data_IF_634985393336
#
_entry.id   IF_634985393336
#
_cell.length_a   1.000
_cell.length_b   1.000
_cell.length_c   1.000
_cell.angle_alpha   90.00
_cell.angle_beta   90.00
_cell.angle_gamma   90.00
#
_symmetry.space_group_name_H-M   'P 1'
#
loop_
_entity.id
_entity.type
_entity.pdbx_description
1 polymer ?
#
# COMPACT_ATOMS: atom_id res chain seq x y z
N UNK A 1 -11.93 8.29 -10.75
CA UNK A 1 -11.17 7.04 -11.03
C UNK A 1 -11.58 6.41 -10.18
N UNK A 2 -12.11 5.11 -9.76
CA UNK A 2 -11.87 4.87 -7.99
C UNK A 2 -10.75 3.18 -8.39
N UNK A 3 -10.20 2.68 -7.96
CA UNK A 3 -9.10 1.25 -7.97
C UNK A 3 -10.00 0.33 -7.92
N UNK A 4 -11.54 0.23 -7.64
CA UNK A 4 -12.64 -0.70 -7.63
C UNK A 4 -12.85 -1.35 -9.39
N UNK A 5 -12.34 -0.24 -10.21
CA UNK A 5 -12.41 -0.69 -11.74
C UNK A 5 -11.77 -1.20 -12.27
N UNK A 6 -10.48 -1.85 -11.48
CA UNK A 6 -9.31 -2.83 -12.17
C UNK A 6 -9.99 -3.73 -12.26
N UNK A 7 -10.89 -4.56 -11.78
CA UNK A 7 -11.44 -5.77 -11.80
C UNK A 7 -11.81 -6.07 -13.26
N UNK A 8 -12.83 -5.15 -13.56
CA UNK A 8 -13.14 -4.99 -15.02
C UNK A 8 -12.32 -4.73 -16.42
N UNK A 9 -11.39 -3.58 -16.02
CA UNK A 9 -10.70 -3.19 -17.23
C UNK A 9 -9.67 -4.10 -17.32
N UNK A 10 -8.89 -4.63 -16.48
CA UNK A 10 -7.88 -5.90 -16.92
C UNK A 10 -8.58 -6.59 -18.01
N UNK A 11 -7.07 -6.90 -19.01
CA UNK A 11 -7.49 -8.11 -19.52
C UNK A 11 -7.31 -9.54 -18.80
N UNK A 12 -7.09 -9.69 -18.06
CA UNK A 12 -5.68 -10.96 -17.43
C UNK A 12 -6.59 -11.77 -16.14
N UNK A 13 -6.99 -13.16 -16.45
CA UNK A 13 -7.14 -14.19 -15.25
C UNK A 13 -6.41 -13.57 -14.02
N UNK A 14 -5.03 -12.95 -13.65
CA UNK A 14 -4.49 -12.79 -12.75
C UNK A 14 -3.91 -11.94 -12.74
N UNK A 15 -3.77 -10.71 -11.52
CA UNK A 15 -3.27 -9.24 -12.06
C UNK A 15 -2.80 -8.02 -10.90
N UNK A 16 -1.80 -7.79 -10.70
CA UNK A 16 -1.23 -7.08 -9.63
C UNK A 16 -1.45 -5.57 -9.86
N UNK A 17 -2.37 -4.61 -9.63
CA UNK A 17 -2.82 -3.21 -8.92
C UNK A 17 -1.54 -3.07 -8.65
N UNK A 18 -0.32 -1.66 -9.04
CA UNK A 18 0.16 -0.76 -8.09
C UNK A 18 -0.26 0.72 -8.14
N UNK A 19 0.11 1.38 -6.88
CA UNK A 19 0.42 2.89 -7.29
C UNK A 19 1.62 3.11 -8.00
N UNK A 20 1.59 4.31 -9.08
CA UNK A 20 1.85 4.94 -9.93
C UNK A 20 3.45 5.35 -9.21
N UNK A 21 3.36 5.56 -8.30
CA UNK A 21 4.49 6.34 -7.21
C UNK A 21 5.72 5.03 -6.25
N UNK A 22 4.91 3.37 -6.71
CA UNK A 22 5.69 2.16 -6.42
C UNK A 22 6.62 1.71 -7.12
N UNK A 23 7.88 1.73 -6.68
CA UNK A 23 9.05 0.96 -7.31
C UNK A 23 9.75 0.02 -7.05
N UNK A 24 9.57 -1.37 -8.53
CA UNK A 24 9.80 -2.28 -8.16
C UNK A 24 11.02 -2.74 -8.61
N UNK A 25 11.68 -3.16 -7.52
CA UNK A 25 13.73 -3.34 -7.71
C UNK A 25 13.74 -4.91 -7.41
N UNK A 26 12.91 -5.70 -7.44
CA UNK A 26 12.80 -7.42 -6.92
C UNK A 26 11.85 -7.67 -7.38
N UNK A 27 12.14 -9.05 -7.78
CA UNK A 27 11.01 -10.43 -8.54
C UNK A 27 9.56 -10.89 -7.22
N UNK A 28 9.39 -9.56 -6.62
CA UNK A 28 9.18 -10.53 -5.18
C UNK A 28 7.37 -10.59 -5.13
N UNK A 29 6.90 -9.61 -5.96
CA UNK A 29 5.75 -9.39 -6.66
C UNK A 29 4.76 -10.52 -6.68
N UNK A 30 5.81 -11.02 -8.15
CA UNK A 30 5.73 -12.10 -8.92
C UNK A 30 5.25 -13.45 -8.07
N UNK A 31 5.67 -13.40 -7.04
CA UNK A 31 5.88 -14.37 -5.92
C UNK A 31 3.99 -14.84 -5.15
N UNK A 32 3.55 -13.64 -5.40
CA UNK A 32 2.07 -13.24 -4.89
C UNK A 32 1.31 -14.22 -5.65
N UNK A 33 1.35 -14.31 -7.22
CA UNK A 33 0.55 -15.49 -7.93
C UNK A 33 0.68 -17.07 -7.49
N UNK A 34 1.75 -17.61 -6.44
CA UNK A 34 2.23 -18.87 -6.39
C UNK A 34 1.29 -18.77 -4.43
N UNK A 35 1.32 -17.85 -4.09
CA UNK A 35 0.89 -18.09 -2.36
C UNK A 35 -0.28 -17.64 -2.45
N UNK A 36 -1.05 -17.29 -3.00
CA UNK A 36 -2.29 -17.07 -2.88
C UNK A 36 -3.41 -17.44 -3.54
N UNK A 37 -4.63 -17.88 -3.00
CA UNK A 37 -5.64 -18.27 -3.45
C UNK A 37 -6.37 -17.19 -4.69
N UNK A 38 -6.79 -16.43 -4.42
CA UNK A 38 -7.98 -15.50 -5.07
C UNK A 38 -7.61 -13.62 -5.22
N UNK A 39 -7.23 -13.30 -3.53
CA UNK A 39 -7.07 -12.02 -3.71
C UNK A 39 -5.85 -11.73 -2.61
N UNK A 40 -5.12 -10.73 -2.28
CA UNK A 40 -4.31 -10.07 -1.38
C UNK A 40 -3.59 -8.44 -1.76
N UNK A 41 -3.91 -8.29 -0.14
CA UNK A 41 -3.26 -7.36 0.05
C UNK A 41 -2.87 -6.93 1.21
N UNK A 42 -1.51 -5.81 1.56
CA UNK A 42 -0.92 -5.51 2.70
C UNK A 42 -1.55 -5.01 3.57
N UNK A 43 -1.61 -5.67 4.94
CA UNK A 43 -1.90 -5.24 5.95
C UNK A 43 -1.95 -4.25 6.99
N UNK A 44 0.30 -4.35 6.85
CA UNK A 44 1.27 -3.55 7.73
C UNK A 44 2.25 -2.52 6.24
N UNK A 45 2.64 -1.63 7.07
CA UNK A 45 3.87 -0.84 6.47
C UNK A 45 4.00 -0.88 7.43
N UNK A 46 6.29 -0.45 6.70
CA UNK A 46 7.56 -0.35 7.03
C UNK A 46 8.01 1.28 6.83
N UNK A 47 8.08 1.67 7.81
CA UNK A 47 8.53 3.37 6.84
C UNK A 47 9.67 3.26 7.54
N UNK A 48 10.51 3.63 6.31
CA UNK A 48 12.21 3.96 6.26
C UNK A 48 12.45 5.15 7.25
N UNK A 49 13.28 4.84 8.31
CA UNK A 49 14.39 5.57 9.21
C UNK A 49 13.27 6.49 10.15
N UNK A 50 12.03 5.67 10.26
CA UNK A 50 11.34 5.85 11.52
C UNK A 50 11.29 4.63 12.53
N UNK A 51 11.25 5.44 13.61
CA UNK A 51 11.75 4.76 14.76
C UNK A 51 10.97 3.58 15.55
N UNK A 52 9.70 3.76 14.66
CA UNK A 52 8.06 3.59 15.15
C UNK A 52 8.03 2.31 14.26
N UNK A 53 8.87 1.85 13.71
CA UNK A 53 9.04 0.69 12.15
C UNK A 53 7.77 0.33 11.55
N UNK A 54 7.29 -0.94 12.39
CA UNK A 54 5.57 -0.92 11.41
C UNK A 54 4.79 -0.78 12.29
N UNK A 55 3.69 -0.42 11.38
CA UNK A 55 2.50 0.12 11.69
C UNK A 55 1.39 -0.25 11.21
N UNK A 56 0.46 -0.69 11.52
CA UNK A 56 -0.92 -0.78 11.40
C UNK A 56 -2.16 0.22 12.07
N UNK A 57 -2.49 0.55 11.20
CA UNK A 57 -3.36 2.00 11.31
C UNK A 57 -4.70 1.56 11.65
N UNK A 58 -5.68 1.70 12.88
CA UNK A 58 -6.85 1.45 12.39
C UNK A 58 -7.51 2.66 12.13
N UNK A 59 -8.70 2.18 11.21
CA UNK A 59 -9.73 3.21 10.42
C UNK A 59 -10.62 3.98 11.59
N UNK A 60 -10.57 3.88 12.97
CA UNK A 60 -11.26 4.72 13.85
C UNK A 60 -10.59 3.83 15.24
N UNK A 61 -11.59 4.65 16.33
CA UNK A 61 -10.35 4.33 17.47
C UNK A 61 -11.07 2.75 18.29
N UNK A 62 -11.96 3.08 17.47
CA UNK A 62 -12.83 1.21 18.19
C UNK A 62 -12.74 0.12 16.52
N UNK A 63 -12.66 0.54 15.66
CA UNK A 63 -12.29 0.18 14.07
C UNK A 63 -11.61 -1.04 14.22
N UNK A 64 -11.31 -1.88 12.64
CA UNK A 64 -10.53 -2.94 12.24
C UNK A 64 -9.56 -1.93 11.69
N UNK A 65 -8.40 -2.39 11.38
CA UNK A 65 -7.15 -1.92 10.66
C UNK A 65 -7.27 -1.76 9.37
N UNK A 66 -6.78 -0.70 8.35
CA UNK A 66 -6.81 -0.46 7.57
C UNK A 66 -5.59 -1.28 6.82
N UNK A 67 -6.58 -1.66 5.15
CA UNK A 67 -5.85 -2.47 4.19
C UNK A 67 -5.12 -1.64 3.30
N UNK A 68 -3.74 -1.43 3.11
CA UNK A 68 -3.45 -0.44 1.94
C UNK A 68 -3.18 -1.09 0.67
N UNK A 69 -3.97 -0.16 -0.32
CA UNK A 69 -4.64 -0.23 -1.90
C UNK A 69 -3.71 -0.01 -2.63
N UNK A 70 -1.98 0.24 -1.99
CA UNK A 70 -1.02 0.62 -2.93
C UNK A 70 -0.48 -0.67 -3.20
N UNK A 71 -0.65 -1.66 -3.03
CA UNK A 71 -1.15 -3.27 -3.97
C UNK A 71 -2.19 -4.22 -3.56
N UNK A 72 -2.48 -4.39 -4.73
CA UNK A 72 -4.17 -5.25 -5.14
C UNK A 72 -3.37 -6.15 -5.79
N UNK A 73 -3.17 -7.77 -5.06
CA UNK A 73 -3.21 -8.52 -5.96
C UNK A 73 -4.33 -9.70 -6.30
N UNK A 74 -4.84 -10.16 -7.25
CA UNK A 74 -6.40 -10.29 -7.85
C UNK A 74 -6.02 -11.07 -8.93
N UNK A 75 -7.34 -12.75 -8.63
CA UNK A 75 -7.54 -13.68 -9.82
C UNK A 75 -9.21 -13.21 -9.87
N UNK A 76 -9.56 -13.46 -11.21
CA UNK A 76 -10.61 -13.16 -11.48
C UNK A 76 -11.46 -14.01 -10.89
N UNK A 77 -12.04 -14.01 -10.01
CA UNK A 77 -12.70 -14.89 -9.12
C UNK A 77 -13.87 -14.28 -8.65
N UNK A 78 -15.41 -15.10 -8.05
CA UNK A 78 -16.44 -14.47 -7.66
C UNK A 78 -16.09 -13.80 -6.71
N UNK A 79 -15.17 -14.23 -5.54
CA UNK A 79 -15.02 -13.26 -4.32
C UNK A 79 -13.95 -11.62 -4.85
N UNK A 80 -13.40 -12.10 -5.55
CA UNK A 80 -12.47 -10.68 -6.25
C UNK A 80 -13.48 -9.75 -6.49
N UNK A 81 -14.19 -10.62 -7.13
CA UNK A 81 -15.26 -9.55 -8.18
C UNK A 81 -16.30 -8.82 -7.00
N UNK A 82 -16.85 -9.53 -6.12
CA UNK A 82 -17.59 -9.25 -4.84
C UNK A 82 -16.74 -7.92 -4.05
N UNK A 83 -15.45 -8.14 -3.94
CA UNK A 83 -14.82 -6.69 -3.15
C UNK A 83 -14.62 -5.76 -4.05
N UNK A 84 -14.55 -5.64 -5.17
CA UNK A 84 -14.57 -4.56 -6.30
C UNK A 84 -15.80 -4.34 -6.39
N UNK A 85 -17.02 -4.90 -6.23
CA UNK A 85 -18.08 -4.11 -6.73
C UNK A 85 -18.66 -3.43 -5.06
N UNK A 86 -18.09 -4.22 -3.93
CA UNK A 86 -18.13 -3.57 -2.72
C UNK A 86 -16.96 -2.08 -2.75
N UNK A 87 -15.90 -2.02 -3.12
CA UNK A 87 -15.32 -0.93 -2.77
C UNK A 87 -16.36 0.04 -3.61
N UNK A 88 -16.75 -0.01 -4.79
CA UNK A 88 -17.35 0.88 -5.69
C UNK A 88 -18.99 0.99 -4.35
N UNK A 89 -19.90 0.42 -4.38
CA UNK A 89 -20.72 0.76 -2.90
C UNK A 89 -19.99 1.76 -1.78
N UNK A 90 -18.85 1.05 -0.81
CA UNK A 90 -18.61 2.22 -0.30
C UNK A 90 -17.90 3.63 -0.48
N UNK A 91 -17.15 3.48 -1.81
CA UNK A 91 -17.18 5.27 -2.42
C UNK A 91 -18.61 5.84 -2.51
N UNK A 92 -19.45 4.95 -3.12
CA UNK A 92 -20.71 5.98 -3.36
C UNK A 92 -21.31 6.34 -2.39
N UNK A 93 -21.06 5.49 -1.56
CA UNK A 93 -21.63 5.79 0.57
C UNK A 93 -20.64 6.05 0.87
N UNK A 94 -19.90 6.57 1.46
CA UNK A 94 -18.54 6.64 2.08
C UNK A 94 -18.78 7.60 3.09
N UNK A 95 -19.81 9.15 2.84
CA UNK A 95 -19.82 9.44 4.10
C UNK A 95 -20.61 8.39 5.23
N UNK A 96 -22.08 7.35 4.37
CA UNK A 96 -22.40 6.68 5.69
C UNK A 96 -21.58 5.80 6.27
N UNK A 97 -20.40 5.31 5.82
CA UNK A 97 -19.19 4.37 6.31
C UNK A 97 -18.84 4.94 7.53
N UNK A 98 -17.97 6.45 6.81
CA UNK A 98 -17.44 7.37 8.18
C UNK A 98 -18.34 7.49 9.09
N UNK A 99 -19.63 7.76 9.28
CA UNK A 99 -20.52 7.71 10.30
C UNK A 99 -20.09 6.17 11.29
N UNK A 100 -20.92 4.97 10.36
CA UNK A 100 -21.13 4.04 10.66
C UNK A 100 -19.77 2.92 11.74
N UNK A 101 -18.67 3.30 11.06
CA UNK A 101 -17.26 3.72 11.94
C UNK A 101 -16.50 4.28 12.49
N UNK A 102 -17.33 5.18 12.89
CA UNK A 102 -16.53 6.70 13.26
C UNK A 102 -15.31 6.67 13.25
N UNK A 103 -15.26 6.84 11.69
CA UNK A 103 -13.86 6.95 11.02
C UNK A 103 -12.97 8.65 11.83
N UNK A 104 -11.89 8.72 11.78
CA UNK A 104 -11.24 9.40 11.67
C UNK A 104 -11.06 10.91 10.78
N UNK A 105 -11.37 10.36 9.29
CA UNK A 105 -10.91 10.98 8.79
C UNK A 105 -12.52 10.95 7.47
N UNK A 106 -12.94 12.00 6.78
CA UNK A 106 -14.20 12.34 5.89
C UNK A 106 -13.66 12.05 4.49
N UNK A 107 -11.90 12.08 4.59
CA UNK A 107 -11.62 12.51 3.36
C UNK A 107 -11.66 10.72 2.40
N UNK A 108 -12.21 10.39 1.57
CA UNK A 108 -12.29 9.26 0.91
C UNK A 108 -10.75 8.99 0.65
N UNK A 109 -10.60 7.64 1.16
CA UNK A 109 -9.36 6.67 0.73
C UNK A 109 -9.37 5.29 -0.02
N UNK A 110 -8.26 4.74 -0.80
CA UNK A 110 -9.00 3.25 -1.32
C UNK A 110 -8.49 2.52 -0.16
N UNK A 111 -7.62 2.57 0.58
CA UNK A 111 -7.51 1.79 1.49
C UNK A 111 -8.41 1.74 2.69
N UNK A 112 -9.43 2.48 2.94
CA UNK A 112 -10.52 2.73 3.70
C UNK A 112 -11.76 1.75 2.68
N UNK A 113 -11.53 1.90 1.61
CA UNK A 113 -12.72 1.55 1.05
C UNK A 113 -12.43 -0.50 0.98
N UNK A 114 -11.27 -0.06 0.13
CA UNK A 114 -10.58 -1.97 0.68
C UNK A 114 -10.89 -2.44 2.07
N UNK A 115 -10.52 -2.04 2.83
CA UNK A 115 -10.29 -2.41 4.42
C UNK A 115 -12.00 -2.48 4.91
N UNK A 116 -13.24 -1.77 4.73
CA UNK A 116 -14.08 -1.99 4.68
C UNK A 116 -14.77 -3.30 3.61
N UNK A 117 -14.48 -2.90 2.34
CA UNK A 117 -15.03 -4.37 1.46
C UNK A 117 -14.63 -5.44 2.03
N UNK A 118 -13.36 -5.99 2.17
CA UNK A 118 -13.19 -7.14 2.49
C UNK A 118 -13.44 -7.33 3.98
N UNK A 119 -13.68 -6.75 5.00
CA UNK A 119 -14.74 -6.99 6.00
C UNK A 119 -15.88 -7.14 5.48
N UNK A 120 -16.69 -6.91 4.50
CA UNK A 120 -18.40 -6.90 4.58
C UNK A 120 -18.48 -8.34 3.71
N UNK A 121 -17.30 -8.47 2.86
CA UNK A 121 -16.86 -9.51 1.76
C UNK A 121 -16.80 -10.84 2.61
N UNK A 122 -16.06 -10.71 3.56
CA UNK A 122 -15.88 -11.50 4.62
C UNK A 122 -16.59 -11.81 5.71
N UNK A 123 -18.17 -11.41 5.91
CA UNK A 123 -18.82 -11.62 7.13
C UNK A 123 -18.45 -10.88 8.05
N UNK A 124 -17.73 -9.95 8.10
CA UNK A 124 -17.21 -8.84 9.42
C UNK A 124 -15.95 -9.60 9.81
N UNK A 125 -15.51 -10.86 9.13
CA UNK A 125 -14.36 -11.79 9.79
C UNK A 125 -13.00 -11.47 9.57
N UNK A 126 -12.00 -11.51 10.57
CA UNK A 126 -10.90 -11.02 9.54
C UNK A 126 -9.95 -11.81 9.01
N UNK A 127 -9.99 -12.11 7.93
CA UNK A 127 -9.40 -13.52 6.82
C UNK A 127 -7.70 -12.69 6.48
N UNK A 128 -6.97 -13.41 7.67
CA UNK A 128 -5.56 -13.02 7.59
C UNK A 128 -4.64 -13.99 5.79
N UNK A 129 -5.62 -14.57 5.66
CA UNK A 129 -4.95 -15.59 3.94
C UNK A 129 -5.01 -14.43 2.96
N UNK A 130 -5.49 -13.24 2.97
CA UNK A 130 -5.72 -12.44 2.27
C UNK A 130 -4.18 -11.44 2.44
N UNK A 131 -3.48 -11.53 3.30
CA UNK A 131 -2.35 -10.41 3.97
C UNK A 131 -1.10 -11.23 3.05
N UNK A 132 -0.57 -10.30 2.19
CA UNK A 132 1.03 -10.03 2.15
C UNK A 132 1.66 -10.41 2.90
N UNK A 133 2.58 -11.50 2.84
CA UNK A 133 3.36 -11.75 3.68
C UNK A 133 4.07 -11.00 4.68
N UNK A 134 4.75 -10.03 3.93
CA UNK A 134 5.42 -9.08 4.36
C UNK A 134 4.83 -7.41 4.42
N UNK A 135 5.70 -6.60 4.93
CA UNK A 135 5.45 -5.24 5.39
C UNK A 135 5.75 -3.94 3.76
N UNK A 136 4.54 -3.57 3.53
CA UNK A 136 4.60 -2.48 2.60
C UNK A 136 5.62 -1.61 3.09
N UNK A 137 6.71 -1.43 2.36
CA UNK A 137 7.51 -0.56 2.71
C UNK A 137 7.65 1.13 1.85
N UNK A 138 7.61 2.34 2.84
CA UNK A 138 7.28 3.71 3.03
C UNK A 138 8.61 3.80 2.74
N UNK A 139 8.78 5.29 1.57
CA UNK A 139 10.00 6.17 1.69
C UNK A 139 8.94 7.21 2.37
N UNK A 140 8.67 7.87 3.67
CA UNK A 140 7.91 9.23 3.56
C UNK A 140 8.04 10.56 2.68
N UNK A 141 7.58 11.84 2.53
CA UNK A 141 7.77 12.92 2.05
C UNK A 141 8.86 13.97 2.87
N UNK A 142 9.77 13.42 4.07
CA UNK A 142 10.61 14.36 4.21
C UNK A 142 11.62 13.16 4.13
N UNK A 143 11.32 12.39 3.27
CA UNK A 143 13.02 11.66 3.36
C UNK A 143 13.34 12.10 1.70
N UNK A 144 14.81 12.34 1.78
CA UNK A 144 15.21 12.03 0.15
C UNK A 144 15.80 10.76 -0.05
N UNK A 145 15.60 10.47 -1.65
CA UNK A 145 15.43 8.81 -2.40
C UNK A 145 16.69 9.69 -3.15
N UNK A 146 18.02 9.15 -3.42
CA UNK A 146 18.83 9.12 -4.08
C UNK A 146 19.17 7.97 -5.32
N UNK A 147 19.07 7.67 -6.35
CA UNK A 147 19.64 6.60 -6.99
C UNK A 147 21.18 6.05 -6.88
N UNK A 148 21.74 5.26 -6.90
CA UNK A 148 23.05 5.07 -6.60
C UNK A 148 23.70 4.49 -7.59
N UNK A 149 22.41 3.21 -7.98
CA UNK A 149 23.19 2.44 -8.91
C UNK A 149 21.86 1.93 -10.32
N UNK A 150 21.99 1.92 -10.94
CA UNK A 150 20.67 1.13 -12.20
C UNK A 150 21.67 0.32 -13.13
N UNK A 151 21.45 -0.70 -12.66
CA UNK A 151 21.77 -1.89 -13.08
C UNK A 151 20.55 -2.89 -13.30
N UNK A 152 20.13 -3.66 -14.25
CA UNK A 152 19.13 -4.93 -14.48
C UNK A 152 19.42 -5.83 -13.46
N UNK A 153 19.63 -5.76 -12.61
CA UNK A 153 20.49 -6.52 -11.44
C UNK A 153 20.71 -6.30 -10.48
N UNK A 154 20.95 -4.91 -9.77
CA UNK A 154 21.51 -4.53 -8.97
C UNK A 154 20.90 -2.97 -8.69
N UNK A 155 19.88 -2.40 -8.20
CA UNK A 155 19.70 -1.38 -7.92
C UNK A 155 19.50 -0.81 -6.84
N UNK A 156 19.96 0.22 -6.48
CA UNK A 156 20.65 0.74 -5.38
C UNK A 156 20.05 2.33 -4.98
N UNK A 157 19.45 2.22 -3.68
CA UNK A 157 18.86 3.71 -3.34
C UNK A 157 19.83 4.18 -1.83
N UNK A 158 19.79 5.81 -2.01
CA UNK A 158 20.45 6.22 -0.40
C UNK A 158 19.11 6.39 0.02
N UNK A 159 18.55 6.22 0.84
CA UNK A 159 17.12 6.98 1.56
C UNK A 159 17.71 7.92 2.69
N UNK A 160 17.59 9.18 2.34
CA UNK A 160 17.74 9.65 4.09
C UNK A 160 16.78 10.77 4.65
N UNK A 161 17.15 10.95 6.07
CA UNK A 161 16.52 12.55 6.26
C UNK A 161 17.62 13.58 6.84
N UNK A 162 17.06 14.70 6.93
CA UNK A 162 18.49 15.83 7.37
C UNK A 162 17.40 16.53 8.63
N UNK A 163 17.85 16.56 9.36
CA UNK A 163 17.05 17.84 10.65
C UNK A 163 18.37 18.38 11.07
N UNK A 164 17.73 19.83 11.36
CA UNK A 164 18.36 20.88 12.49
C UNK A 164 18.03 20.77 13.32
N UNK A 165 18.99 20.58 14.53
CA UNK A 165 18.63 20.93 15.64
C UNK A 165 19.93 21.79 16.16
N UNK A 166 19.27 23.03 17.14
CA UNK A 166 20.23 23.48 17.69
C UNK A 166 21.57 24.25 16.66
N UNK A 167 21.65 24.20 15.61
CA UNK A 167 22.69 24.92 14.65
C UNK A 167 23.35 23.63 14.24
N UNK A 168 23.12 22.53 14.28
CA UNK A 168 23.47 21.26 14.26
C UNK A 168 22.84 20.39 13.00
N UNK A 169 23.22 20.21 11.94
CA UNK A 169 22.81 19.31 11.30
C UNK A 169 23.13 17.87 11.38
N UNK A 170 21.72 16.80 11.57
CA UNK A 170 21.97 15.32 11.26
C UNK A 170 21.40 14.86 10.49
N UNK A 171 22.23 14.01 9.98
CA UNK A 171 21.78 13.33 8.48
C UNK A 171 21.59 11.43 9.04
N UNK A 172 20.36 11.22 9.17
CA UNK A 172 20.04 9.94 9.28
C UNK A 172 20.25 9.05 7.94
N UNK A 173 20.59 7.69 7.31
CA UNK A 173 20.49 7.27 6.05
C UNK A 173 20.31 6.01 6.42
N UNK A 174 19.74 5.39 5.66
CA UNK A 174 20.11 4.09 4.83
C UNK A 174 20.23 3.68 3.44
N UNK A 175 20.81 2.88 2.94
CA UNK A 175 20.85 2.08 1.46
C UNK A 175 20.55 0.62 1.46
N UNK A 176 18.96 0.92 0.69
CA UNK A 176 18.22 -0.50 0.27
C UNK A 176 18.33 -1.15 -1.35
N UNK A 177 18.70 -2.05 -1.62
CA UNK A 177 19.28 -2.51 -2.51
C UNK A 177 17.59 -3.64 -2.72
N UNK A 178 17.92 -4.01 -4.15
CA UNK A 178 16.93 -4.85 -4.92
C UNK A 178 15.52 -4.99 -3.69
N UNK A 179 14.89 -3.31 -3.16
CA UNK A 179 13.74 -3.93 -2.69
C UNK A 179 12.78 -2.97 -3.21
N UNK A 180 12.00 -3.29 -3.00
CA UNK A 180 10.40 -2.77 -3.45
C UNK A 180 9.54 -1.72 -2.46
N UNK A 181 9.40 -0.66 -2.93
CA UNK A 181 8.84 0.43 -1.77
C UNK A 181 8.14 1.29 -2.80
N UNK A 182 7.03 1.97 -1.63
CA UNK A 182 6.06 3.10 -2.40
C UNK A 182 6.58 4.28 -1.89
N UNK A 183 7.27 5.55 -2.47
CA UNK A 183 7.97 6.81 -2.76
C UNK A 183 6.48 7.61 -2.57
N UNK A 184 6.33 8.31 -1.25
CA UNK A 184 5.40 9.14 -1.36
C UNK A 184 5.68 10.66 -1.91
N UNK A 185 7.13 10.98 -2.03
CA UNK A 185 7.41 12.33 -2.29
C UNK A 185 7.03 12.33 -4.21
N UNK A 186 6.06 12.67 -4.81
CA UNK A 186 6.21 12.75 -5.99
C UNK A 186 7.07 13.86 -6.51
N UNK A 187 7.27 14.45 -6.52
CA UNK A 187 9.16 15.28 -6.65
C UNK A 187 10.17 14.65 -6.85
N UNK A 188 10.45 14.03 -5.66
CA UNK A 188 11.60 13.04 -5.94
C UNK A 188 11.14 12.03 -6.87
N UNK A 189 9.98 11.54 -6.60
CA UNK A 189 9.84 10.31 -7.84
C UNK A 189 10.30 10.55 -9.24
N UNK A 190 9.67 11.78 -9.21
CA UNK A 190 10.01 12.38 -11.06
C UNK A 190 11.71 12.93 -11.11
N UNK A 191 12.42 12.81 -10.10
CA UNK A 191 13.69 12.84 -10.40
C UNK A 191 14.70 11.49 -10.84
N UNK A 192 13.94 10.21 -10.16
CA UNK A 192 14.61 9.16 -9.45
C UNK A 192 14.14 8.30 -10.51
N UNK A 193 12.71 8.24 -11.06
CA UNK A 193 12.55 7.30 -12.66
C UNK A 193 12.98 7.91 -13.87
#
# INVERSE_FOLDING_TARGET
>A
KGRYQAYDLTPYDETILLDTDYLINSPQLLKLFDIYDDFMCPDRTYFLLDDNGHCQEPISPTGFDTLWATIIAFKKSNRSKQIFECMRMVQENYVHYVNLYNMYSSQYRNDHALAISCRIVNGHIEDKSMYIPWALVHANNNLVVEKLSDSVYNTSYKVYKQTEKLGKTKIDYCIINDMDFHLLDKNNFMEIV
#
